data_IF_413848400415
#
_entry.id   IF_413848400415
#
_cell.length_a   1.000
_cell.length_b   1.000
_cell.length_c   1.000
_cell.angle_alpha   90.00
_cell.angle_beta   90.00
_cell.angle_gamma   90.00
#
_symmetry.space_group_name_H-M   'P 1'
#
loop_
_entity.id
_entity.type
_entity.pdbx_description
1 polymer ?
#
# COMPACT_ATOMS: atom_id res chain seq x y z
N UNK A 1 -3.09 3.72 -2.35
CA UNK A 1 -4.29 3.38 -2.56
C UNK A 1 -4.74 3.23 -0.51
N UNK A 2 -5.98 4.50 -0.08
CA UNK A 2 -6.80 3.80 1.00
C UNK A 2 -8.06 3.47 0.53
N UNK A 3 -8.39 1.89 0.11
CA UNK A 3 -9.24 1.56 0.08
C UNK A 3 -10.82 1.97 0.91
N UNK A 4 -10.48 1.73 2.13
CA UNK A 4 -11.90 1.73 2.97
C UNK A 4 -11.87 2.88 2.97
N UNK A 5 -11.42 3.97 2.75
CA UNK A 5 -11.72 5.57 2.42
C UNK A 5 -11.95 6.34 0.92
N UNK A 6 -12.04 5.36 0.22
CA UNK A 6 -11.64 5.24 -1.01
C UNK A 6 -10.55 6.94 -1.35
N UNK A 7 -9.55 6.37 -0.52
CA UNK A 7 -8.65 8.13 -0.81
C UNK A 7 -7.82 7.48 -1.50
N UNK A 8 -6.56 8.11 -2.08
CA UNK A 8 -5.53 8.15 -2.75
C UNK A 8 -4.52 9.40 -2.28
N UNK A 9 -3.15 8.68 -2.06
CA UNK A 9 -2.66 10.22 -2.33
C UNK A 9 -1.25 9.61 -3.64
N UNK A 10 -1.10 10.69 -4.33
CA UNK A 10 -0.10 10.65 -5.50
C UNK A 10 1.06 11.43 -5.11
N UNK A 11 2.55 10.62 -5.05
CA UNK A 11 4.05 10.34 -4.85
C UNK A 11 4.51 10.98 -6.31
N UNK A 12 4.73 12.58 -6.38
CA UNK A 12 5.34 13.23 -7.71
C UNK A 12 6.73 12.42 -8.02
N UNK A 13 7.73 12.31 -6.70
CA UNK A 13 8.86 11.88 -7.25
C UNK A 13 8.81 11.19 -5.69
N UNK A 14 9.00 9.56 -6.38
CA UNK A 14 9.83 8.35 -5.22
C UNK A 14 10.98 7.54 -5.87
N UNK A 15 12.47 8.06 -5.16
CA UNK A 15 13.30 7.22 -5.85
C UNK A 15 13.49 5.92 -5.35
N UNK A 16 13.87 5.05 -6.46
CA UNK A 16 13.73 3.56 -6.45
C UNK A 16 14.71 2.77 -5.56
N UNK A 17 16.07 3.35 -5.06
CA UNK A 17 16.56 3.12 -3.51
C UNK A 17 16.02 3.90 -2.40
N UNK A 18 14.96 4.36 -2.18
CA UNK A 18 13.88 4.72 -0.97
C UNK A 18 13.36 3.70 -0.90
N UNK A 19 13.13 3.53 0.40
CA UNK A 19 12.48 2.23 1.31
C UNK A 19 11.24 3.04 1.62
N UNK A 20 10.22 1.80 1.43
CA UNK A 20 8.73 2.67 1.03
C UNK A 20 8.17 2.87 3.39
N UNK A 21 9.05 2.49 3.71
CA UNK A 21 9.14 3.31 5.48
C UNK A 21 8.97 4.92 5.38
N UNK A 22 10.49 5.30 4.40
CA UNK A 22 10.90 6.36 4.26
C UNK A 22 9.82 7.17 4.07
N UNK A 23 9.59 6.87 2.95
CA UNK A 23 8.20 7.65 1.84
C UNK A 23 7.10 7.60 2.67
N UNK A 24 6.72 6.89 3.30
CA UNK A 24 5.41 6.54 4.01
C UNK A 24 5.85 7.80 4.95
N UNK A 25 6.75 7.75 5.83
CA UNK A 25 6.93 8.50 7.08
C UNK A 25 6.42 10.11 6.39
N UNK A 26 6.81 10.47 5.57
CA UNK A 26 6.28 11.76 4.65
C UNK A 26 4.57 12.06 4.72
N UNK A 27 4.12 11.14 4.11
CA UNK A 27 3.27 10.84 3.70
C UNK A 27 1.96 11.23 5.04
N UNK A 28 2.45 10.39 6.42
CA UNK A 28 2.11 9.92 7.65
C UNK A 28 2.87 10.88 8.60
N UNK A 29 3.08 12.18 8.31
CA UNK A 29 3.74 13.11 9.56
C UNK A 29 2.65 13.63 9.93
N UNK A 30 1.53 13.95 9.44
CA UNK A 30 0.16 14.36 9.44
C UNK A 30 -0.88 13.76 9.32
N UNK A 31 -1.60 13.85 10.55
CA UNK A 31 -2.96 13.29 10.30
C UNK A 31 -4.14 13.30 9.06
N UNK A 32 -4.27 12.43 8.49
CA UNK A 32 -4.71 12.64 7.01
C UNK A 32 -6.17 12.79 7.96
N UNK A 33 -6.88 14.20 6.92
CA UNK A 33 -7.64 14.55 6.65
C UNK A 33 -9.14 13.83 7.01
N UNK A 34 -9.30 12.88 6.62
CA UNK A 34 -9.98 11.36 5.80
C UNK A 34 -10.21 10.52 6.90
N UNK A 35 -9.00 10.03 8.26
CA UNK A 35 -9.12 9.60 8.97
C UNK A 35 -9.37 10.10 10.39
N UNK A 36 -10.59 9.81 10.66
CA UNK A 36 -11.26 10.63 11.95
C UNK A 36 -11.08 9.81 12.53
N UNK A 37 -10.50 8.73 12.68
CA UNK A 37 -10.08 7.75 14.14
C UNK A 37 -8.67 7.94 14.51
N UNK A 38 -7.90 8.30 13.10
CA UNK A 38 -6.37 8.36 13.78
C UNK A 38 -5.06 7.19 14.01
N UNK A 39 -6.25 5.93 12.92
CA UNK A 39 -5.53 4.68 12.73
C UNK A 39 -4.62 4.52 11.64
N UNK A 40 -4.43 5.59 10.36
CA UNK A 40 -3.46 5.18 9.78
C UNK A 40 -1.88 5.95 10.21
N UNK A 41 -1.53 4.87 11.10
CA UNK A 41 -0.31 5.52 11.67
C UNK A 41 1.12 4.44 11.01
N UNK A 42 1.98 4.48 11.00
CA UNK A 42 3.32 4.03 10.48
C UNK A 42 3.12 2.54 10.91
N UNK A 43 2.83 2.30 12.15
CA UNK A 43 3.14 1.30 13.38
C UNK A 43 1.50 -0.09 13.22
N UNK A 44 0.75 0.77 12.36
CA UNK A 44 -0.43 0.27 12.16
C UNK A 44 -1.00 -0.47 11.06
N UNK A 45 -0.50 0.46 10.09
CA UNK A 45 -0.31 0.05 8.55
C UNK A 45 0.03 -1.16 7.73
N UNK A 46 -0.14 -1.70 6.84
CA UNK A 46 0.10 -2.94 6.06
C UNK A 46 0.35 -2.66 4.49
N UNK A 47 0.98 -2.86 3.89
CA UNK A 47 1.39 -2.27 2.24
C UNK A 47 1.09 -3.93 1.72
N UNK A 48 0.20 -3.56 0.77
CA UNK A 48 -0.16 -4.48 -0.40
C UNK A 48 0.31 -3.95 -1.92
N UNK A 49 0.72 -5.03 -2.63
CA UNK A 49 0.82 -4.97 -4.37
C UNK A 49 -0.43 -5.56 -4.69
N UNK A 50 -0.79 -6.01 -5.19
CA UNK A 50 -1.42 -6.37 -6.39
C UNK A 50 -0.64 -7.70 -7.67
N UNK A 51 -0.50 -8.91 -6.92
CA UNK A 51 0.17 -9.96 -7.72
C UNK A 51 -0.52 -10.53 -9.31
N UNK A 52 -0.48 -9.92 -9.88
CA UNK A 52 -1.20 -10.62 -11.65
C UNK A 52 -0.49 -11.13 -12.11
N UNK A 53 0.08 -12.33 -11.40
CA UNK A 53 0.53 -14.07 -11.69
C UNK A 53 -0.69 -14.57 -11.15
N UNK A 54 -0.77 -14.32 -9.34
CA UNK A 54 -2.26 -15.02 -8.54
C UNK A 54 -2.94 -15.13 -8.66
N UNK A 55 -3.26 -13.26 -9.11
CA UNK A 55 -4.73 -12.98 -8.50
C UNK A 55 -5.10 -12.31 -7.61
N UNK A 56 -3.71 -12.16 -6.29
CA UNK A 56 -4.24 -12.03 -5.21
C UNK A 56 -3.36 -10.61 -4.81
N UNK A 57 -3.50 -10.43 -3.18
CA UNK A 57 -3.33 -9.18 -2.92
C UNK A 57 -2.06 -9.77 -2.11
N UNK A 58 -0.63 -9.15 -2.22
CA UNK A 58 0.43 -9.58 -1.06
C UNK A 58 0.98 -9.09 -0.11
N UNK A 59 1.35 -8.63 0.29
CA UNK A 59 2.04 -7.98 1.75
C UNK A 59 3.99 -7.73 1.44
N UNK A 60 3.69 -6.60 1.32
CA UNK A 60 5.60 -5.80 1.47
C UNK A 60 5.78 -5.50 2.85
N UNK A 61 7.10 -5.80 2.95
CA UNK A 61 7.63 -5.17 3.89
C UNK A 61 7.62 -3.56 3.90
N UNK A 62 7.75 -2.70 4.77
CA UNK A 62 7.90 -1.41 4.48
C UNK A 62 9.72 -1.17 4.25
N UNK A 63 10.60 -2.07 4.47
CA UNK A 63 11.80 -2.03 4.80
C UNK A 63 12.13 -1.80 3.39
N UNK A 64 11.79 -2.60 2.55
CA UNK A 64 12.09 -2.61 1.13
C UNK A 64 12.07 -1.25 0.32
N UNK A 65 13.08 -1.06 -0.26
CA UNK A 65 13.33 -0.09 -1.23
C UNK A 65 12.10 -0.09 -2.14
N UNK A 66 11.61 0.57 -3.36
CA UNK A 66 11.08 0.91 -4.17
C UNK A 66 11.30 -0.18 -5.44
N UNK A 67 12.37 -0.24 -5.33
CA UNK A 67 13.46 -1.17 -7.00
C UNK A 67 12.86 -2.50 -6.56
N UNK A 68 13.31 -2.92 -5.00
CA UNK A 68 13.02 -4.34 -4.67
C UNK A 68 11.66 -4.96 -4.29
N UNK A 69 10.50 -3.79 -4.46
CA UNK A 69 9.09 -4.09 -4.81
C UNK A 69 8.61 -3.99 -6.12
N UNK A 70 9.17 -3.43 -7.07
CA UNK A 70 8.71 -3.51 -8.64
C UNK A 70 9.81 -4.54 -9.04
N UNK A 71 10.51 -5.19 -8.64
CA UNK A 71 11.24 -6.68 -9.21
C UNK A 71 10.66 -7.91 -8.14
N UNK A 72 9.26 -7.85 -7.67
CA UNK A 72 8.65 -8.62 -6.82
C UNK A 72 7.40 -9.68 -7.92
N UNK A 73 7.49 -10.79 -7.67
CA UNK A 73 6.95 -11.96 -8.62
C UNK A 73 5.57 -11.07 -8.89
N UNK A 74 4.97 -11.22 -9.98
CA UNK A 74 3.04 -10.42 -10.66
C UNK A 74 3.05 -9.33 -10.33
N UNK A 75 4.45 -8.45 -10.28
CA UNK A 75 4.28 -7.26 -9.91
C UNK A 75 4.21 -6.26 -11.28
N UNK A 76 3.39 -5.67 -11.61
CA UNK A 76 3.12 -5.12 -12.92
C UNK A 76 3.44 -3.21 -12.67
N UNK A 77 3.76 -2.96 -13.14
CA UNK A 77 4.23 -1.37 -13.09
C UNK A 77 2.20 -0.92 -13.92
N UNK A 78 1.31 -0.57 -13.85
CA UNK A 78 0.67 -0.11 -14.90
C UNK A 78 0.06 1.64 -15.04
N UNK A 79 -0.08 1.94 -16.35
CA UNK A 79 -0.03 3.25 -17.20
C UNK A 79 1.63 3.85 -16.45
N UNK A 80 2.52 3.44 -16.65
CA UNK A 80 3.69 4.06 -15.69
C UNK A 80 3.85 4.19 -14.45
N UNK A 81 2.65 3.86 -13.54
CA UNK A 81 2.63 4.52 -12.68
C UNK A 81 2.51 2.93 -11.31
N UNK A 82 3.63 2.98 -10.76
CA UNK A 82 3.84 2.01 -8.83
C UNK A 82 2.52 2.31 -8.11
N UNK A 83 1.54 1.37 -8.11
CA UNK A 83 0.61 1.85 -7.09
C UNK A 83 0.66 0.34 -5.93
N UNK A 84 0.67 1.00 -4.68
CA UNK A 84 0.25 0.31 -3.33
C UNK A 84 -0.97 0.31 -3.15
N UNK A 85 -1.46 -0.63 -2.27
CA UNK A 85 -2.72 -0.34 -1.28
C UNK A 85 -2.25 -0.90 0.11
N UNK A 86 -2.48 0.34 0.93
CA UNK A 86 -2.50 0.41 2.29
C UNK A 86 -3.70 0.62 3.12
N UNK A 87 -3.58 -0.05 4.12
CA UNK A 87 -4.68 -0.76 5.16
C UNK A 87 -4.44 -1.36 6.63
N UNK A 88 -5.59 -1.00 7.64
CA UNK A 88 -5.30 -0.93 8.86
C UNK A 88 -5.40 -3.09 8.90
N UNK A 89 -3.96 -3.71 8.87
CA UNK A 89 -4.19 -4.98 9.04
C UNK A 89 -5.12 -5.55 9.88
N UNK A 90 -6.02 -6.91 9.96
CA UNK A 90 -7.08 -7.69 10.58
C UNK A 90 -8.47 -6.66 10.95
N UNK A 91 -8.41 -5.57 10.44
CA UNK A 91 -9.40 -4.39 10.33
C UNK A 91 -10.56 -5.08 9.85
N UNK A 92 -11.80 -5.12 10.17
CA UNK A 92 -13.35 -5.54 9.19
C UNK A 92 -12.79 -5.36 7.92
N UNK A 93 -12.72 -4.22 7.28
CA UNK A 93 -12.66 -3.66 6.27
C UNK A 93 -11.30 -4.43 5.45
N UNK A 94 -10.05 -4.51 5.80
CA UNK A 94 -8.94 -5.49 5.48
C UNK A 94 -9.40 -7.00 5.32
N UNK A 95 -10.36 -6.99 6.11
CA UNK A 95 -10.45 -8.92 6.37
C UNK A 95 -11.86 -9.43 5.14
N UNK A 96 -12.72 -7.98 4.89
CA UNK A 96 -13.40 -8.12 3.60
C UNK A 96 -12.92 -8.01 1.96
N UNK A 97 -12.06 -6.88 2.29
CA UNK A 97 -11.28 -6.43 1.26
C UNK A 97 -10.32 -7.83 0.43
N UNK A 98 -9.41 -8.33 1.77
CA UNK A 98 -8.93 -9.30 0.85
C UNK A 98 -9.59 -10.64 0.67
N UNK A 99 -10.75 -11.09 0.98
CA UNK A 99 -11.57 -11.92 0.88
C UNK A 99 -12.00 -11.81 -0.21
N UNK A 100 -12.54 -10.64 -1.17
CA UNK A 100 -12.78 -9.98 -2.01
C UNK A 100 -12.34 -10.06 -3.54
N UNK A 101 -10.68 -10.23 -2.99
CA UNK A 101 -9.42 -10.10 -4.14
C UNK A 101 -9.10 -11.56 -4.21
N UNK A 102 -9.42 -12.35 -3.25
CA UNK A 102 -8.67 -13.38 -3.32
C UNK A 102 -9.42 -14.51 -4.40
N UNK A 103 -10.77 -14.26 -4.06
CA UNK A 103 -11.87 -14.82 -4.95
C UNK A 103 -12.26 -14.29 -6.89
N UNK A 104 -11.01 -13.51 -7.35
CA UNK A 104 -10.74 -13.65 -8.34
C UNK A 104 -9.67 -14.34 -9.72
#
# INVERSE_FOLDING_TARGET
LYPEYAQTDYVKTFHENTRLIEQLSVLFESLAPWDEEGKYTLDRIAIYYEDRREYELKTVSSDKTLLEVLQLPGYVVQLGMPSFIIMIPDSPFAKHYLKMHAEL
#
